data_IF_741523487696
#
_entry.id   IF_741523487696
#
_cell.length_a   1.000
_cell.length_b   1.000
_cell.length_c   1.000
_cell.angle_alpha   90.00
_cell.angle_beta   90.00
_cell.angle_gamma   90.00
#
_symmetry.space_group_name_H-M   'P 1'
#
loop_
_entity.id
_entity.type
_entity.pdbx_description
1 polymer ?
#
# COMPACT_ATOMS: atom_id res chain seq x y z
N UNK A 1 1.52 6.27 14.30
CA UNK A 1 0.51 6.11 14.64
C UNK A 1 -0.24 7.19 14.46
N UNK A 2 -1.11 7.40 13.50
CA UNK A 2 -2.48 8.60 13.48
C UNK A 2 -3.78 8.58 14.08
N UNK A 3 -3.94 9.61 14.87
CA UNK A 3 -5.29 9.02 15.68
C UNK A 3 -6.36 10.39 15.48
N UNK A 4 -7.58 9.47 14.97
CA UNK A 4 -8.93 10.45 14.32
C UNK A 4 -10.09 10.52 15.56
N UNK A 5 -10.44 11.15 16.42
CA UNK A 5 -11.68 11.16 16.66
C UNK A 5 -12.70 11.32 16.45
N UNK A 6 -14.09 10.78 16.24
CA UNK A 6 -15.18 10.76 15.90
C UNK A 6 -16.43 11.09 16.59
N UNK A 7 -17.18 12.27 17.00
CA UNK A 7 -18.15 12.61 17.91
C UNK A 7 -19.61 12.91 17.27
N UNK A 8 -20.47 12.88 18.18
CA UNK A 8 -21.45 13.85 17.63
C UNK A 8 -21.13 15.12 18.07
N UNK A 9 -21.29 16.30 17.49
CA UNK A 9 -21.76 18.05 18.55
C UNK A 9 -23.10 18.34 18.89
N UNK A 10 -23.42 19.15 19.71
CA UNK A 10 -24.44 19.93 20.29
C UNK A 10 -25.32 19.95 19.38
N UNK A 11 -25.25 19.91 17.75
CA UNK A 11 -25.99 20.10 16.79
C UNK A 11 -26.90 18.98 15.89
N UNK A 12 -26.14 17.68 16.84
CA UNK A 12 -26.48 16.17 16.32
C UNK A 12 -25.83 15.72 15.25
N UNK A 13 -24.91 16.70 14.70
CA UNK A 13 -24.20 15.83 13.79
C UNK A 13 -22.90 15.20 14.12
N UNK A 14 -22.25 14.22 13.26
CA UNK A 14 -21.21 13.43 13.51
C UNK A 14 -20.26 14.42 13.01
N UNK A 15 -19.19 14.42 13.80
CA UNK A 15 -17.93 15.57 13.28
C UNK A 15 -16.55 14.28 13.36
N UNK A 16 -15.98 13.94 12.75
CA UNK A 16 -14.62 13.13 12.47
C UNK A 16 -13.38 14.84 13.12
N UNK A 17 -12.30 15.08 13.59
CA UNK A 17 -11.19 15.66 14.12
C UNK A 17 -9.85 14.67 14.15
N UNK A 18 -8.77 15.09 13.54
CA UNK A 18 -7.85 14.43 13.48
C UNK A 18 -6.96 15.08 14.69
N UNK A 19 -6.19 14.42 15.64
CA UNK A 19 -5.96 14.96 16.45
C UNK A 19 -4.70 15.14 16.74
N UNK A 20 -3.51 14.05 15.93
CA UNK A 20 -2.16 13.98 15.69
C UNK A 20 -1.43 12.64 15.13
N UNK A 21 -0.44 13.19 14.93
CA UNK A 21 0.30 11.66 14.24
C UNK A 21 1.23 11.32 15.93
N UNK A 22 1.20 10.44 16.50
CA UNK A 22 2.57 9.97 17.41
C UNK A 22 3.39 9.11 17.25
N UNK A 23 4.45 9.12 17.40
CA UNK A 23 5.75 8.21 16.96
C UNK A 23 5.44 7.14 18.23
N UNK A 24 5.80 6.03 18.09
CA UNK A 24 5.53 5.05 19.33
C UNK A 24 6.80 3.98 18.99
N UNK A 25 7.65 4.08 19.64
CA UNK A 25 8.91 3.31 19.59
C UNK A 25 8.69 1.35 19.07
N UNK A 26 7.67 1.37 20.19
CA UNK A 26 7.02 -0.78 20.37
C UNK A 26 5.70 -0.16 19.46
N UNK A 27 5.39 -1.54 18.99
CA UNK A 27 3.75 -1.50 18.26
C UNK A 27 3.35 -2.34 18.68
N UNK A 28 3.61 -2.57 20.69
CA UNK A 28 3.22 -3.55 21.91
C UNK A 28 1.29 -3.61 22.31
N UNK A 29 0.64 -3.43 22.26
CA UNK A 29 -0.93 -3.40 22.04
C UNK A 29 -0.72 -2.37 23.56
N UNK A 30 0.50 -2.65 24.74
CA UNK A 30 0.41 -1.53 25.94
C UNK A 30 1.11 -0.39 25.73
N UNK A 31 2.33 0.12 25.00
CA UNK A 31 2.65 1.02 24.01
C UNK A 31 1.71 1.58 23.66
N UNK A 32 1.14 1.08 22.72
CA UNK A 32 -0.14 1.52 21.43
C UNK A 32 -1.03 2.22 22.53
N UNK A 33 -1.85 1.73 23.66
CA UNK A 33 -2.77 2.61 24.85
C UNK A 33 -2.40 3.47 25.15
N UNK A 34 -1.01 3.62 26.08
CA UNK A 34 -0.24 4.38 26.75
C UNK A 34 -0.31 5.55 26.05
N UNK A 35 0.23 5.21 24.73
CA UNK A 35 0.38 6.38 23.60
C UNK A 35 -0.45 7.39 23.35
N UNK A 36 -2.21 6.31 23.03
CA UNK A 36 -3.36 6.74 23.14
C UNK A 36 -3.72 7.84 24.05
N UNK A 37 -3.54 7.45 25.43
CA UNK A 37 -4.24 7.73 26.58
C UNK A 37 -3.71 9.08 27.09
N UNK A 38 -2.28 9.38 26.71
CA UNK A 38 -1.18 10.43 26.25
C UNK A 38 -1.73 11.37 25.70
N UNK A 39 -1.85 10.96 24.88
CA UNK A 39 -2.34 12.11 23.54
C UNK A 39 -3.80 12.26 24.13
N UNK A 40 -4.53 11.51 24.36
CA UNK A 40 -5.93 12.14 24.67
C UNK A 40 -6.42 12.74 25.92
N UNK A 41 -5.54 12.39 26.74
CA UNK A 41 -5.14 13.75 28.23
C UNK A 41 -4.64 14.75 27.97
N UNK A 42 -3.76 15.11 27.28
CA UNK A 42 -3.53 16.38 26.12
C UNK A 42 -4.48 17.64 26.03
N UNK A 43 -5.57 16.52 25.60
CA UNK A 43 -6.66 17.22 25.30
C UNK A 43 -7.80 17.49 25.96
N UNK A 44 -7.58 17.03 27.15
CA UNK A 44 -8.54 16.36 28.26
C UNK A 44 -9.65 15.88 27.79
N UNK A 45 -9.24 14.77 27.26
CA UNK A 45 -10.33 13.44 26.66
C UNK A 45 -10.00 12.18 27.96
N UNK A 46 -11.12 11.57 28.29
CA UNK A 46 -11.46 10.88 29.47
C UNK A 46 -11.49 9.48 28.27
N UNK A 47 -10.79 8.06 28.36
CA UNK A 47 -11.30 6.93 28.28
C UNK A 47 -12.14 6.85 28.68
N UNK A 48 -12.87 7.04 29.78
CA UNK A 48 -14.16 6.57 29.88
C UNK A 48 -15.69 7.40 29.92
N UNK A 49 -15.12 7.98 28.44
CA UNK A 49 -15.77 8.83 27.67
C UNK A 49 -15.95 7.61 25.88
N UNK A 50 -14.92 7.51 25.89
CA UNK A 50 -14.57 6.29 24.92
C UNK A 50 -16.25 5.34 24.60
N UNK A 51 -16.34 5.78 23.93
CA UNK A 51 -17.76 4.60 23.17
C UNK A 51 -17.12 3.63 22.34
N UNK A 52 -16.48 3.89 21.47
CA UNK A 52 -16.11 2.83 20.25
C UNK A 52 -14.52 3.31 20.02
N UNK A 53 -14.15 2.13 19.74
CA UNK A 53 -12.69 2.50 18.90
C UNK A 53 -12.15 1.24 17.81
N UNK A 54 -11.96 1.86 16.40
CA UNK A 54 -11.82 1.56 15.36
C UNK A 54 -10.46 1.26 14.50
N UNK A 55 -10.26 0.51 14.16
CA UNK A 55 -9.09 0.08 13.55
C UNK A 55 -8.50 -1.31 13.02
N UNK A 56 -7.41 -1.60 12.17
CA UNK A 56 -7.52 -3.19 11.69
C UNK A 56 -7.22 -4.81 12.70
N UNK A 57 -7.39 -5.61 11.89
CA UNK A 57 -7.05 -6.37 12.74
C UNK A 57 -5.74 -7.37 13.12
N UNK A 58 -5.06 -6.27 13.17
CA UNK A 58 -3.61 -6.71 13.53
C UNK A 58 -3.82 -7.37 15.43
N UNK A 59 -2.60 -8.47 15.35
CA UNK A 59 -2.61 -9.27 16.56
C UNK A 59 -3.00 -8.18 17.93
N UNK A 60 -2.10 -7.29 17.68
CA UNK A 60 -1.84 -6.20 18.84
C UNK A 60 -2.58 -5.21 18.65
N UNK A 61 -3.87 -5.02 17.74
CA UNK A 61 -4.64 -4.40 17.76
C UNK A 61 -6.63 -5.13 18.28
N UNK A 62 -6.54 -6.18 17.70
CA UNK A 62 -7.62 -6.64 17.92
C UNK A 62 -7.16 -8.29 19.01
N UNK A 63 -6.43 -8.61 19.25
CA UNK A 63 -6.00 -10.03 20.22
C UNK A 63 -7.31 -9.80 21.13
N UNK A 64 -7.33 -11.32 21.17
CA UNK A 64 -7.62 -11.83 22.77
C UNK A 64 -7.56 -11.59 23.75
N UNK A 65 -6.35 -11.72 24.08
CA UNK A 65 -6.11 -11.94 25.48
C UNK A 65 -5.13 -10.29 25.77
N UNK A 66 -4.37 -10.16 24.74
CA UNK A 66 -3.26 -8.80 24.71
C UNK A 66 -3.15 -7.69 23.91
N UNK A 67 -4.27 -7.65 22.82
CA UNK A 67 -4.69 -6.81 21.67
C UNK A 67 -5.13 -5.53 22.62
N UNK A 68 -5.26 -4.10 21.95
CA UNK A 68 -5.34 -2.66 22.23
C UNK A 68 -6.82 -2.94 22.67
N UNK A 69 -7.77 -3.71 21.72
CA UNK A 69 -8.68 -4.08 22.06
C UNK A 69 -9.12 -4.37 22.99
N UNK A 70 -9.06 -5.04 23.72
CA UNK A 70 -9.21 -6.33 24.80
C UNK A 70 -8.91 -5.19 26.38
N UNK A 71 -7.60 -4.45 25.91
CA UNK A 71 -6.95 -3.72 26.96
C UNK A 71 -8.12 -2.06 27.59
N UNK A 72 -8.70 -1.78 26.07
CA UNK A 72 -9.83 -0.49 26.40
C UNK A 72 -11.13 -1.03 26.80
N UNK A 73 -11.38 -2.56 26.30
CA UNK A 73 -12.90 -2.82 26.88
C UNK A 73 -12.27 -3.36 27.82
N UNK A 74 -11.56 -3.74 28.74
CA UNK A 74 -11.04 -4.24 30.40
C UNK A 74 -11.28 -2.64 31.03
N UNK A 75 -10.64 -1.80 30.90
CA UNK A 75 -10.85 -0.50 31.60
C UNK A 75 -12.30 0.42 31.17
N UNK A 76 -13.09 0.05 30.11
CA UNK A 76 -14.42 0.59 29.35
C UNK A 76 -15.02 -0.13 28.73
N UNK A 77 -15.99 -1.34 29.27
CA UNK A 77 -17.53 -2.19 28.89
C UNK A 77 -17.65 -1.48 27.81
N UNK A 78 -18.06 -0.22 27.50
CA UNK A 78 -18.59 0.55 26.76
C UNK A 78 -18.15 0.98 25.25
N UNK A 79 -16.60 0.69 25.15
CA UNK A 79 -16.12 0.93 24.49
C UNK A 79 -15.80 0.20 23.21
N UNK A 80 -16.53 -0.30 21.95
CA UNK A 80 -16.87 -0.89 21.40
C UNK A 80 -15.88 -1.11 20.15
N UNK A 81 -15.41 -2.32 19.97
CA UNK A 81 -14.54 -2.58 18.64
C UNK A 81 -15.05 -2.71 17.56
N UNK A 82 -14.55 -2.16 16.74
CA UNK A 82 -15.54 -2.20 15.16
C UNK A 82 -13.75 -2.53 14.54
N UNK A 83 -13.74 -3.52 14.12
CA UNK A 83 -12.90 -3.98 12.79
C UNK A 83 -13.12 -2.91 11.92
N UNK A 84 -11.89 -2.65 10.97
CA UNK A 84 -11.79 -1.83 9.64
C UNK A 84 -12.72 -2.74 8.51
N UNK A 85 -13.76 -1.91 7.85
CA UNK A 85 -14.05 -2.79 7.00
C UNK A 85 -13.56 -3.14 5.99
N UNK A 86 -12.91 -1.80 5.80
CA UNK A 86 -11.79 -1.42 4.46
C UNK A 86 -10.78 -2.27 4.30
N UNK A 87 -10.18 -2.78 5.68
CA UNK A 87 -8.84 -4.17 5.72
C UNK A 87 -9.93 -5.51 5.17
N UNK A 88 -11.34 -5.53 6.28
CA UNK A 88 -11.43 -6.94 5.74
C UNK A 88 -11.87 -7.00 4.31
N UNK A 89 -12.55 -6.07 3.66
CA UNK A 89 -12.97 -5.80 2.58
C UNK A 89 -11.37 -6.12 1.58
N UNK A 90 -10.28 -5.76 1.55
CA UNK A 90 -9.30 -5.62 1.00
C UNK A 90 -8.75 -7.15 1.32
N UNK A 91 -8.84 -8.03 2.57
CA UNK A 91 -8.80 -9.20 2.44
C UNK A 91 -9.53 -10.28 2.10
N UNK A 92 -10.81 -10.31 2.09
CA UNK A 92 -11.40 -10.49 1.46
C UNK A 92 -10.80 -10.87 -0.12
N UNK A 93 -10.61 -9.30 -0.74
CA UNK A 93 -10.53 -9.33 -2.15
C UNK A 93 -9.50 -10.17 -2.68
N UNK A 94 -8.13 -10.31 -1.77
CA UNK A 94 -6.73 -10.40 -1.97
C UNK A 94 -6.92 -12.21 -1.93
N UNK A 95 -8.33 -12.46 -0.71
CA UNK A 95 -7.90 -13.84 -0.61
C UNK A 95 -8.36 -14.57 -2.05
N UNK A 96 -9.84 -14.25 -2.37
CA UNK A 96 -10.88 -14.22 -3.85
C UNK A 96 -9.56 -14.54 -4.93
N UNK A 97 -8.99 -13.42 -5.20
CA UNK A 97 -7.56 -13.01 -6.41
C UNK A 97 -6.63 -13.97 -6.13
N UNK A 98 -6.13 -14.66 -5.02
CA UNK A 98 -5.11 -15.45 -4.86
C UNK A 98 -5.75 -16.85 -5.05
N UNK A 99 -6.65 -17.49 -5.27
CA UNK A 99 -7.64 -18.57 -5.37
C UNK A 99 -8.30 -18.40 -7.17
N UNK A 100 -8.21 -17.32 -7.34
CA UNK A 100 -8.22 -17.22 -9.11
C UNK A 100 -6.73 -17.21 -9.86
N UNK A 101 -6.81 -19.04 -10.56
CA UNK A 101 -5.41 -18.98 -11.35
C UNK A 101 -4.76 -17.60 -12.15
N UNK A 102 -5.93 -17.18 -13.17
CA UNK A 102 -5.68 -15.71 -13.82
C UNK A 102 -4.98 -14.77 -13.00
N UNK A 103 -5.35 -14.62 -12.19
CA UNK A 103 -5.47 -13.32 -10.89
C UNK A 103 -4.03 -13.63 -10.28
N UNK A 104 -3.91 -14.91 -10.06
CA UNK A 104 -2.94 -15.11 -9.81
C UNK A 104 -1.55 -15.17 -10.54
N UNK A 105 -1.96 -15.69 -11.52
CA UNK A 105 -0.51 -15.94 -12.97
C UNK A 105 -0.54 -13.90 -12.63
N UNK A 106 -1.35 -13.15 -13.29
CA UNK A 106 -1.31 -11.97 -13.41
C UNK A 106 -0.48 -11.27 -12.49
N UNK A 107 -0.70 -11.50 -10.84
CA UNK A 107 0.14 -11.30 -10.27
C UNK A 107 1.22 -11.76 -9.70
N UNK A 108 1.83 -13.10 -10.41
CA UNK A 108 3.15 -13.56 -9.78
C UNK A 108 4.12 -12.84 -11.13
N UNK A 109 3.32 -12.71 -12.22
CA UNK A 109 4.24 -11.90 -13.35
C UNK A 109 4.91 -11.03 -13.33
N UNK A 110 3.68 -10.03 -12.47
CA UNK A 110 3.80 -8.22 -11.83
C UNK A 110 4.98 -8.58 -10.78
N UNK A 111 4.93 -9.90 -9.80
CA UNK A 111 6.58 -9.82 -8.71
C UNK A 111 7.65 -10.64 -9.28
N UNK A 112 7.24 -10.72 -10.30
CA UNK A 112 8.82 -11.25 -11.31
C UNK A 112 9.49 -10.29 -11.91
N UNK A 113 8.77 -9.58 -12.53
CA UNK A 113 8.67 -8.28 -13.14
C UNK A 113 9.83 -7.40 -12.13
N UNK A 114 9.38 -7.24 -10.90
CA UNK A 114 9.49 -6.31 -9.81
C UNK A 114 10.77 -6.61 -9.08
N UNK A 115 10.81 -8.04 -9.27
CA UNK A 115 12.62 -8.89 -8.69
C UNK A 115 13.56 -8.51 -9.81
N UNK A 116 13.55 -8.33 -10.74
CA UNK A 116 14.13 -7.73 -11.93
C UNK A 116 14.42 -6.45 -11.98
N UNK A 117 13.35 -5.70 -12.68
CA UNK A 117 13.21 -3.64 -12.28
C UNK A 117 13.59 -3.58 -11.19
N UNK A 118 12.99 -3.99 -9.87
CA UNK A 118 12.88 -2.93 -8.87
C UNK A 118 13.91 -3.08 -7.50
N UNK A 119 14.54 -4.89 -7.96
CA UNK A 119 15.13 -4.82 -6.50
C UNK A 119 16.54 -4.28 -7.08
N UNK A 120 17.23 -3.76 -8.11
CA UNK A 120 18.82 -3.27 -8.21
C UNK A 120 18.64 -1.82 -8.42
N UNK A 121 19.53 -1.30 -6.99
CA UNK A 121 19.45 0.06 -7.46
C UNK A 121 19.53 0.91 -8.88
N UNK A 122 20.94 0.24 -9.22
CA UNK A 122 21.22 0.82 -10.78
C UNK A 122 19.59 0.21 -11.56
N UNK A 123 19.23 -0.14 -11.58
CA UNK A 123 17.82 -0.64 -12.17
C UNK A 123 17.20 0.33 -11.79
N UNK A 124 16.47 0.74 -10.94
CA UNK A 124 15.57 1.32 -10.84
C UNK A 124 15.81 2.96 -10.73
N UNK A 125 17.09 3.46 -11.08
CA UNK A 125 17.52 4.62 -11.41
C UNK A 125 17.26 4.65 -13.13
N UNK A 126 17.92 3.41 -13.57
CA UNK A 126 17.85 3.50 -15.00
C UNK A 126 16.12 3.33 -15.75
N UNK A 127 15.09 2.67 -14.71
CA UNK A 127 13.99 2.81 -15.22
C UNK A 127 12.85 4.57 -14.51
N UNK A 128 13.56 5.36 -13.79
CA UNK A 128 13.29 6.73 -13.47
C UNK A 128 13.88 7.35 -14.62
N UNK A 129 15.13 7.78 -14.97
CA UNK A 129 15.59 8.32 -16.56
C UNK A 129 14.80 7.75 -17.34
N UNK A 130 14.82 6.29 -17.87
CA UNK A 130 13.62 6.43 -19.33
C UNK A 130 12.43 7.51 -19.00
N UNK A 131 11.77 6.60 -17.58
CA UNK A 131 10.40 7.43 -17.61
C UNK A 131 10.31 8.78 -17.72
N UNK A 132 11.15 9.60 -17.43
CA UNK A 132 11.67 11.01 -17.29
C UNK A 132 11.36 11.42 -18.87
N UNK A 133 12.50 10.46 -19.28
CA UNK A 133 12.70 10.83 -20.77
C UNK A 133 11.41 11.04 -21.83
N UNK A 134 10.45 9.70 -21.33
CA UNK A 134 9.34 9.90 -22.10
C UNK A 134 8.38 10.31 -21.94
N UNK A 135 8.65 10.87 -20.66
CA UNK A 135 7.53 11.95 -20.24
C UNK A 135 7.72 13.80 -20.81
N UNK A 136 9.21 13.54 -20.88
CA UNK A 136 9.55 14.97 -21.91
C UNK A 136 9.28 14.82 -22.99
N UNK A 137 9.60 13.84 -23.83
CA UNK A 137 9.08 13.62 -25.10
C UNK A 137 7.18 13.84 -25.58
N UNK A 138 6.64 13.38 -24.15
CA UNK A 138 5.02 13.53 -24.56
C UNK A 138 4.50 15.01 -24.27
N UNK A 139 5.32 15.86 -23.25
CA UNK A 139 5.36 16.89 -23.16
C UNK A 139 5.81 17.42 -24.23
N UNK A 140 6.81 17.55 -25.21
CA UNK A 140 7.04 18.18 -26.34
C UNK A 140 6.29 17.82 -27.64
N UNK A 141 5.51 17.01 -27.75
CA UNK A 141 4.82 16.44 -28.58
C UNK A 141 3.32 16.86 -28.18
N UNK A 142 3.38 17.54 -26.88
CA UNK A 142 1.78 18.06 -27.14
C UNK A 142 0.91 16.96 -26.39
N UNK A 143 0.97 15.82 -26.14
CA UNK A 143 0.12 14.65 -25.56
C UNK A 143 0.39 14.86 -24.10
N UNK A 144 1.15 15.24 -23.13
CA UNK A 144 0.67 15.69 -22.06
C UNK A 144 0.89 17.05 -21.68
N UNK A 145 -0.10 17.68 -20.93
CA UNK A 145 -0.29 19.26 -20.37
C UNK A 145 0.50 19.08 -19.20
N UNK A 146 1.49 20.68 -19.21
CA UNK A 146 1.80 21.02 -17.75
C UNK A 146 0.97 21.53 -16.79
N UNK A 147 1.30 21.42 -15.40
CA UNK A 147 0.53 22.02 -14.14
C UNK A 147 0.90 21.16 -13.05
N UNK A 148 0.39 21.98 -12.08
CA UNK A 148 1.14 21.54 -10.61
C UNK A 148 0.16 20.29 -10.30
N UNK A 149 1.22 19.84 -9.87
CA UNK A 149 1.02 18.03 -9.67
C UNK A 149 0.51 16.93 -10.90
N UNK A 150 0.86 17.63 -11.96
CA UNK A 150 1.10 16.99 -13.37
C UNK A 150 2.08 15.59 -13.45
N UNK A 151 2.30 14.97 -14.42
CA UNK A 151 3.74 14.33 -14.18
C UNK A 151 4.73 14.12 -13.05
N UNK A 152 4.22 14.41 -12.29
CA UNK A 152 5.19 13.81 -11.12
C UNK A 152 5.87 12.83 -10.89
N UNK A 153 7.37 12.39 -10.69
CA UNK A 153 7.77 11.09 -10.68
C UNK A 153 7.08 9.80 -9.97
N UNK A 154 6.71 8.66 -10.44
CA UNK A 154 6.44 7.47 -9.87
C UNK A 154 7.14 6.27 -10.14
N UNK A 155 6.86 5.87 -9.48
CA UNK A 155 7.90 4.62 -8.63
C UNK A 155 7.04 3.57 -8.73
N UNK A 156 7.54 1.93 -9.53
CA UNK A 156 6.74 0.61 -8.95
C UNK A 156 6.66 0.38 -7.81
N UNK A 157 5.35 0.17 -7.51
CA UNK A 157 5.04 -0.18 -6.27
C UNK A 157 4.70 -1.90 -6.02
N UNK A 158 5.26 -2.55 -4.74
CA UNK A 158 5.16 -4.01 -5.03
C UNK A 158 3.68 -4.01 -4.15
N UNK A 159 2.78 -5.07 -4.63
CA UNK A 159 1.25 -5.54 -4.13
C UNK A 159 1.80 -5.90 -2.63
N UNK A 160 1.17 -5.95 -1.54
CA UNK A 160 1.15 -6.13 -0.25
C UNK A 160 -0.13 -6.82 0.51
N UNK A 161 -0.31 -7.75 0.81
CA UNK A 161 -1.90 -8.55 0.95
C UNK A 161 -1.85 -7.48 2.36
N UNK A 162 -1.45 -7.10 3.01
CA UNK A 162 -1.95 -6.30 4.24
C UNK A 162 -2.00 -5.27 4.05
N UNK A 163 -1.50 -4.24 2.86
CA UNK A 163 -1.68 -2.72 2.42
C UNK A 163 -2.66 -2.48 1.57
N UNK A 164 -3.56 -1.72 2.24
CA UNK A 164 -4.79 -1.40 1.33
C UNK A 164 -4.58 -1.29 -0.38
N UNK A 165 -5.36 -1.18 -0.87
CA UNK A 165 -5.00 -0.34 -2.41
C UNK A 165 -3.59 -0.60 -3.02
N UNK A 166 -3.29 -1.70 -2.16
CA UNK A 166 -1.25 -1.51 -3.09
C UNK A 166 -1.48 -2.75 -3.77
N UNK A 167 -2.56 -3.73 -4.25
CA UNK A 167 -2.86 -4.46 -5.48
C UNK A 167 -2.58 -3.75 -6.68
N UNK A 168 -4.00 -2.69 -6.35
CA UNK A 168 -4.30 -1.74 -7.07
C UNK A 168 -3.47 -0.52 -7.94
N UNK A 169 -2.42 0.11 -7.08
CA UNK A 169 -1.51 0.88 -7.08
C UNK A 169 -0.53 -0.11 -8.16
N UNK A 170 0.05 -1.19 -7.29
CA UNK A 170 0.82 -1.79 -8.44
C UNK A 170 0.31 -1.73 -9.72
N UNK A 171 -0.74 -2.59 -10.25
CA UNK A 171 -1.16 -2.44 -11.62
C UNK A 171 -1.06 -1.08 -12.21
N UNK A 172 -1.66 -0.35 -11.36
CA UNK A 172 -1.86 1.45 -11.98
C UNK A 172 -0.02 1.79 -12.25
N UNK A 173 0.58 1.96 -11.53
CA UNK A 173 1.66 1.70 -12.10
C UNK A 173 2.22 1.13 -13.09
N UNK A 174 2.70 -0.08 -12.74
CA UNK A 174 2.29 -1.13 -14.10
C UNK A 174 2.68 -0.17 -15.59
N UNK A 175 0.99 -0.13 -15.57
CA UNK A 175 0.32 0.09 -16.37
C UNK A 175 0.84 2.06 -17.10
N UNK A 176 1.61 2.58 -16.27
CA UNK A 176 1.99 4.05 -16.71
C UNK A 176 3.58 3.78 -16.96
N UNK A 177 3.83 3.11 -16.03
CA UNK A 177 5.41 2.72 -16.44
C UNK A 177 6.20 1.53 -17.76
N UNK A 178 4.67 0.92 -18.37
CA UNK A 178 4.98 -0.27 -19.08
C UNK A 178 5.98 0.00 -20.10
N UNK A 179 5.86 0.80 -20.93
CA UNK A 179 6.90 1.19 -22.01
C UNK A 179 8.51 1.04 -21.45
N UNK A 180 8.62 1.76 -20.16
CA UNK A 180 9.85 2.04 -19.40
C UNK A 180 10.22 0.50 -18.79
N UNK A 181 9.05 -0.28 -18.79
CA UNK A 181 9.67 -1.25 -17.95
C UNK A 181 10.04 -2.28 -18.49
N UNK A 182 9.48 -2.61 -19.86
CA UNK A 182 9.84 -3.15 -21.35
C UNK A 182 11.37 -3.06 -21.62
N UNK A 183 11.97 -1.64 -21.92
CA UNK A 183 13.08 -1.15 -22.06
C UNK A 183 14.06 -1.38 -21.03
N UNK A 184 13.92 -1.61 -19.56
CA UNK A 184 14.80 -2.21 -18.92
C UNK A 184 14.89 -3.73 -19.22
N UNK A 185 13.59 -4.35 -19.23
CA UNK A 185 13.68 -5.83 -19.53
C UNK A 185 15.05 -6.17 -20.43
N UNK A 186 14.52 -5.16 -21.65
CA UNK A 186 15.94 -5.82 -22.79
C UNK A 186 17.13 -5.09 -22.60
N UNK A 187 17.52 -4.36 -21.56
CA UNK A 187 18.71 -3.83 -21.54
C UNK A 187 19.48 -4.92 -20.50
N UNK A 188 18.62 -5.83 -19.43
CA UNK A 188 18.78 -6.92 -19.01
C UNK A 188 19.31 -8.01 -19.85
N UNK A 189 18.52 -8.21 -20.25
CA UNK A 189 18.71 -9.36 -21.96
C UNK A 189 19.91 -9.45 -22.60
N UNK A 190 20.52 -7.99 -22.54
CA UNK A 190 21.73 -7.86 -22.98
C UNK A 190 22.91 -7.42 -22.25
N UNK A 191 22.79 -7.15 -21.07
CA UNK A 191 23.85 -6.37 -20.35
C UNK A 191 23.76 -6.97 -18.80
N UNK A 192 22.61 -7.93 -18.85
CA UNK A 192 23.02 -9.48 -17.70
C UNK A 192 23.91 -9.31 -16.81
N UNK A 193 24.11 -9.32 -15.47
CA UNK A 193 25.47 -10.21 -15.28
C UNK A 193 25.98 -11.46 -15.90
N UNK A 194 24.76 -12.16 -15.11
CA UNK A 194 24.55 -14.01 -15.11
C UNK A 194 24.02 -14.59 -16.10
N UNK A 195 24.25 -15.26 -16.97
CA UNK A 195 23.20 -16.05 -17.92
C UNK A 195 21.96 -16.40 -17.20
N UNK A 196 21.73 -16.71 -16.25
CA UNK A 196 20.67 -16.80 -15.68
C UNK A 196 19.78 -15.38 -15.87
N UNK A 197 20.22 -14.69 -15.30
CA UNK A 197 19.41 -13.22 -14.98
C UNK A 197 18.93 -12.77 -16.63
N UNK A 198 19.90 -13.03 -17.47
CA UNK A 198 19.45 -13.10 -18.72
C UNK A 198 17.98 -13.51 -19.06
N UNK A 199 18.42 -15.08 -19.06
CA UNK A 199 17.36 -16.01 -19.46
C UNK A 199 15.83 -15.79 -18.58
N UNK A 200 15.83 -15.56 -17.56
CA UNK A 200 14.99 -14.63 -16.92
C UNK A 200 14.09 -13.77 -17.25
N UNK A 201 15.06 -12.53 -17.90
CA UNK A 201 14.58 -11.16 -18.12
C UNK A 201 14.27 -11.19 -19.69
N UNK A 202 14.76 -12.17 -20.36
CA UNK A 202 14.11 -13.05 -21.73
C UNK A 202 12.79 -13.27 -21.57
N UNK A 203 12.72 -14.34 -20.88
CA UNK A 203 11.48 -15.09 -20.67
C UNK A 203 10.12 -14.31 -20.19
N UNK A 204 10.38 -13.04 -19.24
CA UNK A 204 9.89 -12.26 -18.78
C UNK A 204 9.34 -11.57 -19.70
N UNK A 205 10.10 -10.54 -20.57
CA UNK A 205 9.75 -10.26 -21.29
C UNK A 205 8.64 -10.57 -22.67
N UNK A 206 9.11 -11.17 -22.82
CA UNK A 206 8.46 -12.36 -24.18
C UNK A 206 6.95 -12.06 -23.85
N UNK A 207 6.49 -12.77 -22.27
CA UNK A 207 5.30 -13.12 -21.15
C UNK A 207 4.63 -11.61 -21.49
N UNK A 208 5.72 -10.60 -20.91
CA UNK A 208 5.13 -9.07 -20.88
C UNK A 208 4.84 -8.89 -21.92
N UNK A 209 4.99 -8.71 -23.33
CA UNK A 209 4.83 -8.52 -24.80
C UNK A 209 3.71 -8.94 -25.33
N UNK A 210 3.16 -10.38 -24.19
CA UNK A 210 2.61 -11.19 -25.62
C UNK A 210 1.02 -10.87 -24.51
N UNK A 211 1.35 -10.48 -23.24
CA UNK A 211 0.02 -9.61 -22.89
C UNK A 211 -1.37 -10.64 -22.14
N UNK A 212 -0.99 -12.21 -22.50
CA UNK A 212 -1.52 -13.55 -22.54
C UNK A 212 -2.18 -13.56 -21.09
N UNK A 213 -0.91 -13.30 -20.18
CA UNK A 213 -1.07 -13.39 -18.27
C UNK A 213 -2.61 -11.84 -18.15
N UNK A 214 -2.91 -10.87 -18.80
CA UNK A 214 -3.49 -10.19 -18.72
C UNK A 214 -4.77 -10.43 -19.29
N UNK A 215 -5.22 -11.55 -20.00
CA UNK A 215 -6.93 -11.54 -20.94
C UNK A 215 -7.20 -12.86 -21.01
N UNK A 216 -6.79 -13.54 -19.92
CA UNK A 216 -7.36 -14.86 -19.82
C UNK A 216 -8.59 -15.32 -19.32
#
# INVERSE_FOLDING_TARGET
MAIVVRFVNKKGMVVERFLGIIHVAETTARTLKKSIEELLSTYGLSISKLRGQGYDGASNMSGEFNGLKTLFLNENNAAHYIHCFSHQLQLALVYVAKNHVQIALLFLVISNMMNIVGVSCKRRDQLRDKQRERTLMELQNGELVTGQGLNQEITLKRSGDTRWGSHYESIIRLITMFPSVIDILEVVVEDGISSEQKREAFALLGTMQSFEFSFC
#
